data_IF_080473639221
#
_entry.id   IF_080473639221
#
_cell.length_a   1.000
_cell.length_b   1.000
_cell.length_c   1.000
_cell.angle_alpha   90.00
_cell.angle_beta   90.00
_cell.angle_gamma   90.00
#
_symmetry.space_group_name_H-M   'P 1'
#
loop_
_entity.id
_entity.type
_entity.pdbx_description
1 polymer ?
#
# COMPACT_ATOMS: atom_id res chain seq x y z
N UNK A 1 0.67 17.82 -5.52
CA UNK A 1 0.40 18.67 -6.74
C UNK A 1 0.92 19.64 -6.89
N UNK A 2 0.15 20.75 -6.38
CA UNK A 2 0.30 22.45 -6.17
C UNK A 2 2.03 22.76 -5.70
N UNK A 3 2.64 21.53 -5.14
CA UNK A 3 4.03 22.17 -5.27
C UNK A 3 4.96 21.41 -5.88
N UNK A 4 4.48 20.74 -7.08
CA UNK A 4 5.10 20.02 -8.06
C UNK A 4 4.57 20.50 -9.53
N UNK A 5 5.72 21.41 -10.47
CA UNK A 5 4.78 21.87 -11.74
C UNK A 5 4.72 20.41 -12.28
N UNK A 6 3.62 20.50 -13.27
CA UNK A 6 3.12 18.94 -14.32
C UNK A 6 2.80 17.88 -13.53
N UNK A 7 2.69 17.97 -11.68
CA UNK A 7 1.85 16.83 -11.28
C UNK A 7 0.39 17.28 -11.29
N UNK A 8 0.01 15.65 -11.52
CA UNK A 8 -1.86 15.60 -11.79
C UNK A 8 -1.88 15.17 -10.28
N UNK A 9 -2.93 16.04 -9.63
CA UNK A 9 -3.81 15.97 -8.41
C UNK A 9 -4.64 14.70 -8.67
N UNK A 10 -4.48 13.60 -7.76
CA UNK A 10 -6.02 12.91 -7.47
C UNK A 10 -6.71 12.83 -6.36
N UNK A 11 -7.51 12.22 -5.72
CA UNK A 11 -8.68 12.61 -5.00
C UNK A 11 -8.27 10.64 -4.84
N UNK A 12 -8.91 10.23 -3.87
CA UNK A 12 -9.20 8.83 -3.60
C UNK A 12 -10.42 8.53 -4.55
N UNK A 13 -10.19 7.22 -5.21
CA UNK A 13 -11.10 7.07 -6.11
C UNK A 13 -11.12 7.41 -7.74
N UNK A 14 -10.34 9.03 -7.66
CA UNK A 14 -10.16 9.08 -8.65
C UNK A 14 -8.97 8.35 -9.92
N UNK A 15 -9.08 8.71 -11.27
CA UNK A 15 -8.40 7.82 -12.30
C UNK A 15 -8.05 8.64 -13.08
N UNK A 16 -6.85 8.42 -13.49
CA UNK A 16 -5.96 8.89 -15.14
C UNK A 16 -5.36 8.12 -15.63
N UNK A 17 -4.70 8.37 -16.48
CA UNK A 17 -3.75 7.04 -17.45
C UNK A 17 -2.58 8.51 -17.98
N UNK A 18 -1.35 7.73 -17.72
CA UNK A 18 -0.31 8.06 -18.79
C UNK A 18 0.82 7.23 -19.44
N UNK A 19 0.84 6.91 -20.61
CA UNK A 19 1.44 6.29 -21.35
C UNK A 19 0.82 5.55 -21.90
N UNK A 20 -0.59 5.01 -21.66
CA UNK A 20 -1.60 3.44 -21.90
C UNK A 20 -2.28 3.03 -20.34
N UNK A 21 -0.60 3.54 -19.35
CA UNK A 21 -1.17 2.94 -18.34
C UNK A 21 -1.99 3.55 -17.39
N UNK A 22 -3.01 2.82 -16.99
CA UNK A 22 -4.42 3.29 -16.48
C UNK A 22 -4.04 3.43 -14.86
N UNK A 23 -4.48 4.47 -13.91
CA UNK A 23 -3.24 5.29 -12.62
C UNK A 23 -4.91 5.58 -11.74
N UNK A 24 -5.38 4.62 -11.37
CA UNK A 24 -5.92 4.79 -9.97
C UNK A 24 -5.81 5.17 -8.49
N UNK A 25 -6.34 6.26 -7.91
CA UNK A 25 -5.83 6.61 -6.51
C UNK A 25 -6.71 5.74 -6.02
N UNK A 26 -6.34 4.91 -4.61
CA UNK A 26 -6.77 4.40 -3.46
C UNK A 26 -6.63 4.98 -2.34
N UNK A 27 -7.67 4.56 -1.14
CA UNK A 27 -7.48 5.26 0.22
C UNK A 27 -6.34 4.56 0.54
N UNK A 28 -5.69 5.38 1.27
CA UNK A 28 -4.42 4.95 1.85
C UNK A 28 -4.54 6.00 3.46
N UNK A 29 -4.49 4.75 4.87
CA UNK A 29 -4.99 5.79 6.12
C UNK A 29 -4.55 4.71 7.40
N UNK A 30 -4.78 5.19 8.61
CA UNK A 30 -4.46 4.42 9.98
C UNK A 30 -5.95 4.42 10.24
N UNK A 31 -6.10 3.33 10.92
CA UNK A 31 -7.52 2.76 11.77
C UNK A 31 -6.69 2.60 13.45
N UNK A 32 -5.73 2.81 13.56
CA UNK A 32 -4.98 2.18 15.21
C UNK A 32 -4.19 3.87 15.40
N UNK A 33 -2.77 3.73 14.52
CA UNK A 33 -1.38 4.58 14.70
C UNK A 33 -2.09 6.69 14.77
N UNK A 34 -1.64 6.35 16.13
CA UNK A 34 -1.78 7.98 16.38
C UNK A 34 -0.92 8.67 17.03
N UNK A 35 -0.68 10.44 16.56
CA UNK A 35 0.00 10.99 17.29
C UNK A 35 -0.09 11.25 18.87
N UNK A 36 0.98 11.56 19.65
CA UNK A 36 0.81 12.21 20.62
C UNK A 36 -0.48 12.99 21.28
N UNK A 37 -1.13 14.06 19.99
CA UNK A 37 -2.81 14.57 20.27
C UNK A 37 -3.37 13.97 19.92
N UNK A 38 -3.53 12.73 19.55
CA UNK A 38 -4.74 11.86 19.55
C UNK A 38 -5.18 11.66 18.04
N UNK A 39 -4.66 12.32 17.32
CA UNK A 39 -5.29 12.04 16.05
C UNK A 39 -4.56 11.03 14.61
N UNK A 40 -5.08 11.12 13.87
CA UNK A 40 -4.39 9.67 13.28
C UNK A 40 -3.07 10.06 12.44
N UNK A 41 -2.15 9.19 11.94
CA UNK A 41 -0.56 9.89 11.63
C UNK A 41 -1.44 10.23 10.02
N UNK A 42 -2.27 9.21 9.67
CA UNK A 42 -2.43 9.33 8.19
C UNK A 42 -4.04 9.36 8.75
N UNK A 43 -4.63 10.54 8.22
CA UNK A 43 -6.13 10.69 8.55
C UNK A 43 -7.16 9.80 7.35
N UNK A 44 -7.82 9.24 7.11
CA UNK A 44 -8.96 8.89 6.06
C UNK A 44 -9.40 10.26 4.68
N UNK A 45 -8.99 10.29 3.68
CA UNK A 45 -9.26 11.04 2.40
C UNK A 45 -8.21 11.59 2.29
N UNK A 46 -7.25 11.84 2.89
CA UNK A 46 -5.79 12.90 3.20
C UNK A 46 -4.70 11.93 2.20
N UNK A 47 -3.91 10.73 1.94
CA UNK A 47 -3.14 9.86 1.81
C UNK A 47 -3.97 8.83 0.85
N UNK A 48 -3.02 9.17 -0.50
CA UNK A 48 -3.41 7.76 -1.61
C UNK A 48 -2.04 6.64 -1.93
N UNK A 49 -3.02 5.76 -1.26
CA UNK A 49 -2.39 4.74 -2.68
C UNK A 49 -2.83 4.68 -3.64
N UNK A 50 -2.02 3.55 -4.59
CA UNK A 50 -2.50 3.69 -6.47
C UNK A 50 -2.25 2.23 -6.66
N UNK A 51 -3.33 2.08 -7.24
CA UNK A 51 -3.13 1.12 -8.48
C UNK A 51 -3.06 0.70 -10.04
N UNK A 52 -2.02 0.55 -10.65
CA UNK A 52 -1.40 0.90 -11.97
C UNK A 52 -1.65 -0.18 -12.93
N UNK A 53 -2.85 -0.49 -14.17
CA UNK A 53 -2.84 -1.28 -14.79
C UNK A 53 -2.29 -1.12 -15.97
N UNK A 54 -1.20 -2.08 -16.44
CA UNK A 54 -0.25 -2.59 -17.48
C UNK A 54 -1.11 -3.35 -18.15
N UNK A 55 -2.07 -3.16 -18.70
CA UNK A 55 -3.19 -3.91 -19.72
C UNK A 55 -3.29 -5.43 -19.31
N UNK A 56 -3.68 -5.26 -17.64
CA UNK A 56 -4.50 -6.35 -16.83
C UNK A 56 -2.97 -6.91 -15.99
N UNK A 57 -2.12 -6.12 -16.26
CA UNK A 57 -0.75 -6.13 -14.91
C UNK A 57 -0.80 -5.20 -13.66
N UNK A 58 -1.47 -5.59 -12.48
CA UNK A 58 -1.54 -4.70 -11.95
C UNK A 58 -0.63 -4.33 -11.11
N UNK A 59 -0.42 -3.94 -10.62
CA UNK A 59 0.83 -3.61 -9.62
C UNK A 59 -0.02 -2.19 -8.30
N UNK A 60 -0.02 -2.91 -7.12
CA UNK A 60 -0.80 -1.99 -6.25
C UNK A 60 0.70 -1.65 -4.95
N UNK A 61 0.45 -0.29 -4.89
CA UNK A 61 1.18 1.02 -4.10
C UNK A 61 0.41 1.18 -2.95
N UNK A 62 0.63 0.52 -2.10
CA UNK A 62 -0.45 0.97 -0.87
C UNK A 62 -0.63 2.81 -0.37
N UNK A 63 0.93 3.18 -0.68
CA UNK A 63 0.66 4.75 0.01
C UNK A 63 1.14 3.79 2.15
N UNK A 64 0.88 4.65 2.61
CA UNK A 64 1.31 5.35 4.22
C UNK A 64 0.25 4.94 4.85
N UNK A 65 -0.27 3.57 5.04
CA UNK A 65 -1.52 2.91 5.69
C UNK A 65 -1.31 1.56 6.71
N UNK A 66 -2.56 1.79 7.56
CA UNK A 66 -2.49 -0.17 7.59
C UNK A 66 -3.64 -0.62 7.02
N UNK A 67 -3.83 -1.79 7.39
CA UNK A 67 -5.06 -2.86 7.03
C UNK A 67 -6.46 -2.35 6.61
N UNK A 68 -6.58 -2.14 5.38
CA UNK A 68 -7.73 -1.18 5.14
C UNK A 68 -9.21 -2.31 4.75
N UNK A 69 -10.15 -2.25 4.38
CA UNK A 69 -11.37 -2.76 3.56
C UNK A 69 -10.70 -2.49 2.38
N UNK A 70 -10.48 -1.00 1.93
CA UNK A 70 -10.38 -0.83 0.66
C UNK A 70 -8.78 -1.52 0.07
N UNK A 71 -7.47 -1.72 0.91
CA UNK A 71 -6.67 -2.84 0.46
C UNK A 71 -7.04 -3.99 -0.17
N UNK A 72 -7.84 -4.56 1.09
CA UNK A 72 -8.45 -6.01 0.65
C UNK A 72 -9.41 -6.47 -0.40
N UNK A 73 -9.81 -4.78 -1.06
CA UNK A 73 -10.54 -4.88 -2.16
C UNK A 73 -9.66 -4.77 -3.71
N UNK A 74 -7.96 -4.77 -2.86
CA UNK A 74 -6.85 -4.92 -4.06
C UNK A 74 -5.97 -6.82 -4.07
N UNK A 75 -7.13 -7.94 -3.61
CA UNK A 75 -7.17 -9.03 -3.57
C UNK A 75 -6.61 -9.30 -5.57
N UNK A 76 -5.84 -10.26 -5.53
CA UNK A 76 -5.31 -10.76 -6.72
C UNK A 76 -4.42 -9.89 -7.82
N UNK A 77 -3.97 -8.76 -7.38
CA UNK A 77 -2.93 -7.86 -7.91
C UNK A 77 -1.77 -8.42 -8.07
N UNK A 78 -0.76 -8.34 -9.25
CA UNK A 78 0.46 -9.18 -9.43
C UNK A 78 1.47 -8.77 -8.37
N UNK A 79 1.73 -7.37 -8.38
CA UNK A 79 2.72 -6.95 -7.58
C UNK A 79 2.53 -6.19 -6.05
N UNK A 80 2.20 -5.88 -5.28
CA UNK A 80 2.21 -5.42 -4.05
C UNK A 80 3.55 -4.77 -3.52
N UNK A 81 3.22 -3.14 -3.43
CA UNK A 81 4.14 -2.56 -2.10
C UNK A 81 3.57 -2.10 -1.06
N UNK A 82 3.64 -2.86 0.15
CA UNK A 82 2.93 -2.76 1.22
C UNK A 82 4.17 -2.21 2.76
N UNK A 83 3.44 -1.17 2.84
CA UNK A 83 4.39 -0.50 4.48
C UNK A 83 3.84 -1.49 5.20
N UNK A 84 5.31 -1.07 5.99
CA UNK A 84 5.74 -1.66 7.15
C UNK A 84 6.47 -0.71 8.18
N UNK A 85 6.08 -0.48 9.42
CA UNK A 85 6.84 0.64 10.15
C UNK A 85 5.88 1.38 11.30
N UNK A 86 6.06 0.83 12.23
CA UNK A 86 5.19 1.07 13.73
C UNK A 86 6.14 3.13 14.13
N UNK A 87 5.00 3.93 14.48
CA UNK A 87 3.72 3.70 14.50
C UNK A 87 2.65 4.09 13.56
N UNK A 88 4.04 4.59 12.10
CA UNK A 88 2.98 4.69 10.97
C UNK A 88 2.32 4.42 10.59
N UNK A 89 2.10 3.25 9.91
CA UNK A 89 1.80 2.04 9.21
C UNK A 89 1.81 0.98 9.68
N UNK A 90 1.85 -0.11 9.42
CA UNK A 90 1.58 -1.69 9.92
C UNK A 90 2.38 -2.31 10.94
N UNK A 91 2.31 -2.68 11.50
CA UNK A 91 3.07 -3.65 12.79
C UNK A 91 3.55 -4.98 11.57
N UNK A 92 4.49 -5.89 12.29
CA UNK A 92 5.08 -7.38 11.30
C UNK A 92 3.07 -8.13 11.25
N UNK A 93 2.72 -8.14 11.91
CA UNK A 93 1.49 -9.34 12.45
C UNK A 93 0.69 -8.37 11.50
N UNK A 94 0.04 -7.42 11.19
CA UNK A 94 -0.53 -6.62 10.38
C UNK A 94 -0.33 -6.95 8.96
N UNK A 95 1.24 -6.20 8.70
CA UNK A 95 1.61 -6.90 7.61
C UNK A 95 1.91 -7.99 6.77
N UNK A 96 1.50 -9.35 7.65
CA UNK A 96 1.65 -10.69 7.25
C UNK A 96 0.21 -10.60 6.93
N UNK A 97 -0.95 -9.93 7.95
CA UNK A 97 -2.38 -10.21 7.59
C UNK A 97 -2.92 -9.40 5.93
N UNK A 98 -2.15 -8.40 5.96
CA UNK A 98 -2.50 -7.15 4.56
C UNK A 98 -2.17 -7.86 3.56
N UNK A 99 -0.73 -8.56 3.51
CA UNK A 99 -0.08 -9.68 2.47
C UNK A 99 -1.20 -10.85 2.48
N UNK A 100 -1.32 -11.68 3.23
CA UNK A 100 -2.52 -13.13 2.96
C UNK A 100 -3.61 -12.17 2.06
N UNK A 101 -4.55 -11.34 2.94
CA UNK A 101 -5.60 -10.40 2.28
C UNK A 101 -5.38 -10.42 0.80
N UNK A 102 -3.98 -9.45 0.60
CA UNK A 102 -4.30 -9.23 -0.62
C UNK A 102 -3.70 -10.36 -1.92
N UNK A 103 -3.05 -11.40 -1.49
CA UNK A 103 -2.44 -12.03 -2.07
C UNK A 103 -2.02 -11.95 -3.12
N UNK A 104 -0.97 -11.09 -3.27
CA UNK A 104 -0.24 -10.65 -4.56
C UNK A 104 0.40 -12.07 -4.99
N UNK A 105 1.56 -12.23 -6.24
CA UNK A 105 2.37 -12.99 -6.49
C UNK A 105 3.69 -12.40 -6.14
N UNK A 106 3.93 -11.46 -6.31
CA UNK A 106 5.46 -10.82 -5.78
C UNK A 106 4.90 -9.62 -4.94
N UNK A 107 5.60 -9.24 -3.82
CA UNK A 107 5.49 -8.62 -2.74
C UNK A 107 6.45 -8.29 -2.47
N UNK A 108 6.57 -6.94 -2.82
CA UNK A 108 7.76 -5.71 -1.76
C UNK A 108 7.72 -5.16 -0.73
N UNK A 109 7.71 -5.62 0.68
CA UNK A 109 7.76 -4.88 2.03
C UNK A 109 8.06 -3.58 2.03
N UNK A 110 8.28 -2.45 2.07
CA UNK A 110 8.21 -1.11 2.30
C UNK A 110 8.74 -0.03 2.95
N UNK A 111 8.70 1.17 3.15
CA UNK A 111 8.67 2.01 4.70
C UNK A 111 8.74 1.66 6.05
N UNK A 112 9.65 0.51 5.76
CA UNK A 112 10.52 -0.13 6.86
C UNK A 112 12.15 0.54 7.46
N UNK A 113 12.58 0.06 8.77
CA UNK A 113 13.88 0.76 9.33
C UNK A 113 14.64 -0.84 9.13
N UNK A 114 14.00 -1.72 9.82
CA UNK A 114 14.45 -3.11 9.54
C UNK A 114 13.49 -4.13 9.09
N UNK A 115 13.83 -5.12 8.50
CA UNK A 115 12.91 -6.12 8.13
C UNK A 115 13.87 -7.45 7.68
N UNK A 116 13.46 -8.28 8.66
CA UNK A 116 13.43 -9.91 8.40
C UNK A 116 12.68 -10.77 6.71
N UNK A 117 13.69 -10.42 6.17
CA UNK A 117 12.43 -11.54 5.04
C UNK A 117 12.67 -12.48 4.77
N UNK A 118 13.74 -13.26 5.57
CA UNK A 118 13.45 -14.28 5.75
C UNK A 118 12.56 -15.69 6.82
N UNK A 119 11.99 -13.92 7.66
CA UNK A 119 10.76 -14.62 8.38
C UNK A 119 9.38 -14.30 7.59
N UNK A 120 9.62 -13.26 6.83
CA UNK A 120 8.34 -13.10 5.94
C UNK A 120 8.43 -14.34 4.80
N UNK A 121 9.56 -14.71 4.14
CA UNK A 121 9.42 -15.78 3.18
C UNK A 121 8.67 -16.88 4.06
N UNK A 122 9.21 -17.70 5.11
CA UNK A 122 8.59 -18.65 5.87
C UNK A 122 6.83 -18.48 6.31
N UNK A 123 6.84 -17.20 6.33
CA UNK A 123 5.17 -16.76 7.10
C UNK A 123 4.34 -16.76 5.64
N UNK A 124 4.82 -16.52 4.60
CA UNK A 124 3.92 -16.18 3.64
C UNK A 124 4.54 -16.91 2.41
N UNK A 125 4.52 -18.22 2.27
CA UNK A 125 5.46 -19.67 1.32
C UNK A 125 4.47 -19.12 0.20
N UNK A 126 3.42 -18.92 -0.25
CA UNK A 126 2.68 -18.84 -1.28
C UNK A 126 3.00 -17.86 -2.48
N UNK A 127 4.01 -16.69 -1.57
CA UNK A 127 4.23 -15.30 -2.32
C UNK A 127 5.75 -15.05 -2.43
N UNK A 128 6.33 -14.75 -3.67
CA UNK A 128 7.67 -14.28 -4.36
C UNK A 128 7.80 -12.79 -3.07
N UNK A 129 8.41 -13.05 -1.85
CA UNK A 129 9.00 -11.73 -1.26
C UNK A 129 9.93 -11.42 -1.92
N UNK A 130 10.32 -9.96 -1.84
CA UNK A 130 11.57 -9.47 -2.26
C UNK A 130 11.98 -8.50 -1.42
N UNK A 131 13.12 -7.67 -1.34
CA UNK A 131 13.42 -6.02 -1.06
C UNK A 131 14.09 -5.35 -2.22
#
# INVERSE_FOLDING_TARGET
AAQVEGAISLRNGEMTSWNGIAIKAVPAYNTTGRKPDGEFFHPKGVVNGYVLDFEGFKVYIAGDTELIPEMVAQKGVDVAFLPKNLPYTMSDEMFVQAAKAVNPKILYPFHYSEVDVEALRRELPEMEVRL
#
